data_IF_300166682220
#
_entry.id   IF_300166682220
#
_cell.length_a   1.000
_cell.length_b   1.000
_cell.length_c   1.000
_cell.angle_alpha   90.00
_cell.angle_beta   90.00
_cell.angle_gamma   90.00
#
_symmetry.space_group_name_H-M   'P 1'
#
loop_
_entity.id
_entity.type
_entity.pdbx_description
1 polymer ?
#
# COMPACT_ATOMS: atom_id res chain seq x y z
N UNK A 1 4.11 3.19 7.89
CA UNK A 1 3.90 3.29 6.40
C UNK A 1 3.71 4.09 5.39
N UNK A 2 4.03 5.45 4.75
CA UNK A 2 3.83 6.28 3.81
C UNK A 2 5.00 7.36 3.51
N UNK A 3 5.00 8.11 2.68
CA UNK A 3 6.04 8.76 2.40
C UNK A 3 6.57 9.43 3.84
N UNK A 4 7.75 8.54 4.37
CA UNK A 4 8.49 9.09 5.38
C UNK A 4 9.69 9.60 5.00
N UNK A 5 9.72 11.23 4.87
CA UNK A 5 11.14 11.62 5.40
C UNK A 5 12.37 10.97 6.43
N UNK A 6 13.19 10.48 6.56
CA UNK A 6 13.85 10.04 7.94
C UNK A 6 13.44 8.36 8.16
N UNK A 7 13.17 7.89 7.33
CA UNK A 7 13.06 6.40 7.75
C UNK A 7 14.43 5.83 7.27
N UNK A 8 14.68 5.03 8.32
CA UNK A 8 16.42 4.86 8.23
C UNK A 8 16.63 3.38 7.94
N UNK A 9 17.23 2.74 7.07
CA UNK A 9 17.30 1.40 6.31
C UNK A 9 17.80 0.41 7.71
N UNK A 10 18.41 0.76 8.32
CA UNK A 10 18.62 0.20 9.94
C UNK A 10 17.75 0.02 10.67
N UNK A 11 17.11 0.51 10.53
CA UNK A 11 15.50 0.12 11.05
C UNK A 11 14.54 -1.06 10.69
N UNK A 12 15.05 -1.07 9.83
CA UNK A 12 13.83 -2.04 8.73
C UNK A 12 13.93 -3.81 9.68
N UNK A 13 13.13 -4.32 9.34
CA UNK A 13 13.10 -5.58 10.23
C UNK A 13 12.38 -6.38 8.76
N UNK A 14 12.69 -7.57 8.52
CA UNK A 14 11.97 -8.55 7.33
C UNK A 14 10.75 -9.00 8.61
N UNK A 15 9.18 -9.63 7.57
CA UNK A 15 8.59 -9.67 8.33
C UNK A 15 8.91 -11.25 8.76
N UNK A 16 9.55 -11.39 7.88
CA UNK A 16 9.93 -13.44 8.26
C UNK A 16 10.95 -13.51 9.28
N UNK A 17 11.74 -12.36 9.70
CA UNK A 17 12.54 -12.42 10.93
C UNK A 17 11.57 -12.00 12.22
N UNK A 18 10.24 -11.03 12.15
CA UNK A 18 9.35 -11.46 13.28
C UNK A 18 8.28 -12.72 13.33
N UNK A 19 8.34 -13.27 11.92
CA UNK A 19 7.72 -14.46 12.51
C UNK A 19 8.37 -15.69 13.00
N UNK A 20 9.46 -15.75 12.71
CA UNK A 20 10.81 -16.33 12.95
C UNK A 20 11.32 -16.35 14.94
N UNK A 21 11.04 -14.90 14.94
CA UNK A 21 11.09 -14.74 16.48
C UNK A 21 9.25 -15.46 17.59
N UNK A 22 8.92 -15.42 16.20
CA UNK A 22 7.22 -15.91 17.35
C UNK A 22 6.79 -17.60 16.58
N UNK A 23 8.22 -18.47 17.12
CA UNK A 23 7.51 -19.96 16.79
C UNK A 23 6.60 -20.49 16.81
N UNK A 24 4.96 -19.85 17.41
CA UNK A 24 3.80 -20.57 18.04
C UNK A 24 2.53 -19.79 17.09
N UNK A 25 3.38 -18.83 16.80
CA UNK A 25 2.25 -18.41 15.43
C UNK A 25 2.17 -19.05 14.06
N UNK A 26 0.72 -19.66 14.03
CA UNK A 26 -0.10 -20.66 12.60
C UNK A 26 -1.02 -19.36 12.13
N UNK A 27 -0.03 -20.16 11.02
CA UNK A 27 -0.63 -19.30 9.45
C UNK A 27 -2.54 -19.62 9.67
N UNK A 28 -3.13 -18.56 9.70
CA UNK A 28 -4.73 -18.52 9.14
C UNK A 28 -4.98 -18.22 7.76
N UNK A 29 -5.81 -18.34 6.82
CA UNK A 29 -6.19 -18.10 5.66
C UNK A 29 -5.84 -16.54 5.17
N UNK A 30 -5.19 -15.72 4.49
CA UNK A 30 -5.22 -14.97 3.70
C UNK A 30 -6.77 -13.62 3.93
N UNK A 31 -6.46 -12.50 4.15
CA UNK A 31 -7.42 -11.46 4.42
C UNK A 31 -6.97 -9.89 3.63
N UNK A 32 -7.33 -9.85 2.66
CA UNK A 32 -6.95 -8.64 1.93
C UNK A 32 -5.25 -8.43 1.80
N UNK A 33 -4.48 -7.88 2.17
CA UNK A 33 -3.42 -7.93 1.80
C UNK A 33 -2.36 -8.34 2.70
N UNK A 34 -3.27 -8.80 4.42
CA UNK A 34 -2.36 -9.26 5.62
C UNK A 34 -2.58 -10.41 5.78
N UNK A 35 -1.27 -10.91 5.57
CA UNK A 35 -0.98 -12.47 6.27
C UNK A 35 -1.71 -12.63 7.53
N UNK A 36 -2.60 -13.38 7.52
CA UNK A 36 -2.51 -13.53 8.94
C UNK A 36 -2.14 -14.52 9.99
N UNK A 37 -2.09 -14.43 11.47
CA UNK A 37 -1.27 -15.97 12.10
C UNK A 37 -2.40 -15.77 13.45
N UNK A 38 -2.41 -17.14 14.26
CA UNK A 38 -2.93 -16.88 15.87
C UNK A 38 -1.87 -17.49 16.37
N UNK A 39 -1.60 -16.89 18.21
CA UNK A 39 -1.14 -18.02 18.67
C UNK A 39 -2.48 -18.99 19.30
N UNK A 40 -1.60 -20.40 19.46
CA UNK A 40 -2.91 -21.06 20.33
C UNK A 40 -3.55 -20.96 21.67
N UNK A 41 -4.68 -20.61 21.90
CA UNK A 41 -5.54 -20.37 22.71
C UNK A 41 -5.23 -18.75 22.80
N UNK A 42 -5.34 -18.07 21.95
CA UNK A 42 -5.08 -16.93 21.47
C UNK A 42 -6.48 -16.47 21.26
N UNK A 43 -7.20 -14.83 22.10
CA UNK A 43 -8.49 -14.96 21.08
C UNK A 43 -8.59 -14.19 19.73
N UNK A 44 -7.56 -13.28 19.58
CA UNK A 44 -7.02 -12.39 18.29
C UNK A 44 -6.09 -12.90 17.56
N UNK A 45 -6.06 -12.44 16.31
CA UNK A 45 -5.36 -12.57 15.39
C UNK A 45 -4.04 -11.32 15.19
N UNK A 46 -3.36 -11.71 14.66
CA UNK A 46 -2.09 -10.85 14.17
C UNK A 46 -1.91 -11.02 12.74
N UNK A 47 -2.17 -9.78 12.16
CA UNK A 47 -1.99 -9.33 10.82
C UNK A 47 -0.81 -8.35 10.77
N UNK A 48 0.15 -9.44 9.67
CA UNK A 48 1.27 -9.32 8.92
C UNK A 48 1.46 -8.41 7.48
N UNK A 49 1.50 -7.05 7.54
CA UNK A 49 1.29 -5.97 6.14
C UNK A 49 2.86 -5.78 5.76
N UNK A 50 3.45 -6.99 5.21
CA UNK A 50 4.73 -6.60 4.10
C UNK A 50 5.57 -5.99 3.14
N UNK A 51 4.85 -4.52 3.00
CA UNK A 51 5.25 -4.38 1.57
C UNK A 51 6.65 -4.63 0.59
N UNK A 52 7.61 -4.47 1.60
CA UNK A 52 9.37 -4.39 1.29
C UNK A 52 9.44 -6.28 1.39
N UNK A 53 9.15 -6.71 2.46
CA UNK A 53 9.36 -8.21 2.16
C UNK A 53 8.89 -9.20 1.65
N UNK A 54 7.41 -8.91 1.37
CA UNK A 54 6.52 -9.84 0.41
C UNK A 54 5.33 -8.63 -0.37
N UNK A 55 6.26 -8.83 -1.70
CA UNK A 55 5.20 -7.33 -2.64
C UNK A 55 3.64 -7.60 -2.76
N UNK A 56 2.82 -7.34 -2.79
CA UNK A 56 1.12 -7.52 -2.69
C UNK A 56 0.63 -6.52 -4.24
N UNK A 57 1.90 -6.07 -4.62
CA UNK A 57 1.19 -5.30 -5.87
C UNK A 57 -0.07 -5.85 -7.21
N UNK A 58 0.35 -7.31 -7.38
CA UNK A 58 -0.66 -7.70 -8.14
C UNK A 58 -1.82 -7.94 -7.68
N UNK A 59 -2.30 -8.20 -6.41
CA UNK A 59 -3.45 -8.34 -5.51
C UNK A 59 -3.81 -7.28 -5.80
N UNK A 60 -3.16 -5.63 -5.44
CA UNK A 60 -3.35 -4.09 -5.21
C UNK A 60 -4.91 -3.70 -5.98
N UNK A 61 -6.13 -3.94 -5.24
CA UNK A 61 -7.02 -3.03 -6.25
C UNK A 61 -7.19 -1.93 -5.26
N UNK A 62 -6.13 -1.19 -4.72
CA UNK A 62 -6.65 0.57 -4.25
C UNK A 62 -6.27 1.23 -5.06
N UNK A 63 -6.71 2.15 -5.38
CA UNK A 63 -6.84 3.80 -5.57
C UNK A 63 -6.93 4.67 -4.71
N UNK A 64 -6.40 6.27 -4.89
CA UNK A 64 -6.97 6.69 -3.93
C UNK A 64 -7.24 8.01 -5.01
N UNK A 65 -8.42 8.96 -3.81
CA UNK A 65 -8.58 10.37 -4.59
C UNK A 65 -7.89 11.63 -3.39
N UNK A 66 -7.27 12.05 -3.85
CA UNK A 66 -6.78 13.42 -3.23
C UNK A 66 -7.60 14.34 -2.54
N UNK A 67 -7.46 15.15 -1.95
CA UNK A 67 -8.50 16.45 -1.09
C UNK A 67 -8.43 17.27 -2.30
N UNK A 68 -7.56 17.54 -2.97
CA UNK A 68 -7.49 18.30 -3.93
C UNK A 68 -7.84 17.78 -5.26
N UNK A 69 -8.64 16.51 -5.00
CA UNK A 69 -9.14 15.96 -6.73
C UNK A 69 -8.33 15.13 -7.50
N UNK A 70 -6.98 14.65 -6.98
CA UNK A 70 -6.28 14.05 -7.95
C UNK A 70 -6.47 12.02 -7.82
N UNK A 71 -6.45 11.39 -8.52
CA UNK A 71 -6.38 10.15 -8.63
C UNK A 71 -4.96 9.38 -8.35
N UNK A 72 -4.67 8.90 -7.54
CA UNK A 72 -3.24 8.00 -7.58
C UNK A 72 -3.97 6.17 -7.53
N UNK A 73 -3.09 6.09 -8.67
CA UNK A 73 -3.06 4.82 -8.41
C UNK A 73 -2.36 3.67 -8.23
N UNK A 74 -1.19 4.31 -7.45
CA UNK A 74 -0.46 3.50 -6.18
C UNK A 74 0.10 4.72 -5.14
N UNK A 75 0.06 4.48 -4.41
CA UNK A 75 0.64 5.35 -2.61
C UNK A 75 1.89 6.16 -2.88
N UNK A 76 2.95 5.10 -3.70
CA UNK A 76 4.12 5.34 -3.40
C UNK A 76 4.52 6.45 -4.83
N UNK A 77 3.76 6.44 -5.95
CA UNK A 77 3.81 6.96 -7.31
C UNK A 77 4.13 8.59 -7.03
N UNK A 78 4.85 9.31 -8.12
CA UNK A 78 4.31 10.55 -8.23
C UNK A 78 3.18 10.39 -9.26
N UNK A 79 3.06 9.94 -10.29
CA UNK A 79 1.93 10.29 -10.93
C UNK A 79 0.65 10.07 -10.07
N UNK A 80 0.14 11.39 -10.44
CA UNK A 80 -1.45 11.62 -10.21
C UNK A 80 -2.23 11.91 -11.47
N UNK A 81 -3.29 11.98 -11.62
CA UNK A 81 -4.49 12.31 -12.85
C UNK A 81 -5.46 13.25 -12.46
N UNK A 82 -5.50 14.33 -12.75
CA UNK A 82 -6.36 15.82 -12.15
C UNK A 82 -7.65 15.01 -12.50
N UNK A 83 -8.59 15.13 -11.31
CA UNK A 83 -10.27 14.89 -11.98
C UNK A 83 -10.70 16.08 -12.00
N UNK A 84 -10.13 17.29 -11.29
CA UNK A 84 -10.99 18.69 -11.38
C UNK A 84 -11.74 19.00 -12.41
N UNK A 85 -13.04 19.14 -12.25
CA UNK A 85 -13.86 20.08 -13.30
C UNK A 85 -13.83 19.30 -14.42
N UNK A 86 -14.17 17.76 -14.35
CA UNK A 86 -14.34 16.62 -14.90
C UNK A 86 -15.87 16.14 -14.60
N UNK A 87 -16.68 15.54 -15.36
CA UNK A 87 -17.93 15.50 -14.75
C UNK A 87 -18.52 14.38 -15.77
N UNK A 88 -19.29 13.69 -15.63
CA UNK A 88 -20.32 12.54 -16.47
C UNK A 88 -19.14 11.75 -17.36
N UNK A 89 -19.50 11.32 -18.61
CA UNK A 89 -18.68 10.37 -18.99
C UNK A 89 -17.03 11.34 -18.93
N UNK A 90 -16.87 12.57 -19.22
CA UNK A 90 -14.93 12.52 -19.31
C UNK A 90 -14.59 12.13 -17.44
N UNK A 91 -15.74 12.24 -16.75
CA UNK A 91 -14.68 11.99 -15.63
C UNK A 91 -14.89 10.10 -15.58
N UNK A 92 -15.81 9.49 -15.76
CA UNK A 92 -16.01 8.23 -16.04
C UNK A 92 -14.45 7.74 -16.59
N UNK A 93 -13.98 8.67 -17.88
CA UNK A 93 -13.29 8.30 -18.80
C UNK A 93 -11.52 8.00 -17.87
N UNK A 94 -11.64 9.40 -17.62
CA UNK A 94 -10.69 9.88 -16.31
C UNK A 94 -10.17 8.31 -15.34
N UNK A 95 -11.34 8.19 -14.81
CA UNK A 95 -11.20 7.36 -13.68
C UNK A 95 -10.65 5.77 -14.43
N UNK A 96 -11.10 5.65 -15.54
CA UNK A 96 -10.95 4.37 -16.50
C UNK A 96 -9.09 4.52 -16.26
N UNK A 97 -8.76 5.39 -17.11
CA UNK A 97 -7.30 5.57 -17.47
C UNK A 97 -6.52 5.55 -16.57
N UNK A 98 -7.01 6.14 -14.96
CA UNK A 98 -5.83 6.17 -13.80
C UNK A 98 -6.26 4.93 -13.43
N UNK A 99 -6.93 3.89 -13.18
CA UNK A 99 -7.16 2.81 -12.62
C UNK A 99 -6.18 1.34 -14.15
N UNK A 100 -6.60 1.97 -15.15
CA UNK A 100 -5.80 1.20 -15.80
C UNK A 100 -4.19 0.96 -16.12
N UNK A 101 -4.21 2.69 -15.98
CA UNK A 101 -2.85 3.01 -15.71
C UNK A 101 -1.95 3.04 -14.72
N UNK A 102 -2.58 2.23 -13.43
CA UNK A 102 -1.83 1.98 -11.92
C UNK A 102 -0.63 0.63 -12.51
N UNK A 103 0.43 1.47 -11.55
CA UNK A 103 1.64 1.03 -11.84
C UNK A 103 1.50 -0.94 -11.40
N UNK A 104 2.34 -1.67 -12.21
CA UNK A 104 2.28 -3.04 -11.16
C UNK A 104 2.83 -3.21 -10.08
N UNK A 105 3.86 -2.37 -9.74
CA UNK A 105 4.58 -2.76 -8.74
C UNK A 105 4.86 -1.47 -7.73
N UNK A 106 5.21 -0.97 -6.64
CA UNK A 106 5.52 -0.07 -6.20
C UNK A 106 7.32 0.42 -6.31
N UNK A 107 7.69 1.40 -5.74
CA UNK A 107 9.11 1.55 -6.23
C UNK A 107 10.45 1.70 -4.66
N UNK A 108 9.50 0.78 -4.21
CA UNK A 108 10.04 1.16 -2.29
C UNK A 108 11.49 0.28 -2.32
N UNK A 109 11.42 -0.67 -3.54
CA UNK A 109 12.64 -1.74 -3.89
C UNK A 109 13.78 -0.99 -4.10
N UNK A 110 13.55 0.10 -4.70
CA UNK A 110 14.32 0.92 -5.71
C UNK A 110 15.38 2.03 -4.87
N UNK A 111 14.47 2.58 -4.01
CA UNK A 111 14.56 3.72 -3.53
C UNK A 111 13.42 4.29 -2.49
N UNK A 112 13.40 5.42 -2.14
CA UNK A 112 12.64 5.99 -1.46
C UNK A 112 11.51 6.15 -2.34
N UNK A 113 10.24 6.38 -1.23
CA UNK A 113 8.73 6.53 -2.17
C UNK A 113 8.95 7.79 -3.02
N UNK A 114 8.36 7.61 -4.44
CA UNK A 114 8.29 8.54 -5.20
C UNK A 114 7.62 9.78 -4.88
N UNK A 115 6.24 9.74 -4.11
CA UNK A 115 5.56 11.22 -3.85
C UNK A 115 6.02 11.80 -2.87
N UNK A 116 5.69 12.69 -3.31
CA UNK A 116 6.49 14.35 -2.51
C UNK A 116 5.30 14.61 -1.49
N UNK A 117 3.99 13.98 -1.54
CA UNK A 117 2.73 14.23 -0.92
C UNK A 117 2.85 13.18 0.74
N UNK A 118 2.65 13.43 1.66
CA UNK A 118 2.57 13.17 3.24
C UNK A 118 1.33 12.27 3.12
N UNK A 119 0.54 11.73 3.90
CA UNK A 119 -0.18 10.82 4.31
C UNK A 119 -1.39 11.73 3.92
N UNK A 120 -1.65 12.54 4.92
CA UNK A 120 -2.67 13.65 5.03
C UNK A 120 -2.86 13.92 3.91
N UNK A 121 -2.16 14.40 2.84
CA UNK A 121 -2.41 14.79 1.28
C UNK A 121 -2.94 13.98 0.95
N UNK A 122 -2.69 12.30 0.66
CA UNK A 122 -3.28 11.18 0.19
C UNK A 122 -4.82 11.29 0.62
N UNK A 123 -5.17 11.61 1.45
CA UNK A 123 -6.18 10.74 2.40
C UNK A 123 -6.24 9.44 2.96
N UNK A 124 -5.22 9.66 3.78
CA UNK A 124 -5.13 8.52 4.84
C UNK A 124 -5.19 9.09 6.23
#
# INVERSE_FOLDING_TARGET
>A
MGPCAGWDKECFLPADTVLARLPGLRALPPEGVARRFRLPGAVGTVGLIAPLSHEFCGDCCRIRVTADGRLKGCLHSREELSLRGLHGPALKDALRRGIFQKPRGHCLTEGPSGTPRTMNEIGG
#
